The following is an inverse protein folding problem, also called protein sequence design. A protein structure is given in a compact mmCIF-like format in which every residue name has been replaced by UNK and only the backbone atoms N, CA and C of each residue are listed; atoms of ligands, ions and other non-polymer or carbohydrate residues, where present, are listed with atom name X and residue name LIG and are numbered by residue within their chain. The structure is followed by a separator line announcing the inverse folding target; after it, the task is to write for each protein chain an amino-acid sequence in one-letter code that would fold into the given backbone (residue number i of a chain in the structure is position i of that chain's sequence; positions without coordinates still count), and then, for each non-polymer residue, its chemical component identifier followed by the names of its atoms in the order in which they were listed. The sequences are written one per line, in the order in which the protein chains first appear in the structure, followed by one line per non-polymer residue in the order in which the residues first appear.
data_IF_244317545577
#
_entry.id   IF_244317545577
#
_cell.length_a   1.000
_cell.length_b   1.000
_cell.length_c   1.000
_cell.angle_alpha   90.00
_cell.angle_beta   90.00
_cell.angle_gamma   90.00
#
_symmetry.space_group_name_H-M   'P 1'
#
loop_
_entity.id
_entity.type
_entity.pdbx_description
1 polymer ?
#
# COMPACT_ATOMS: atom_id res chain seq x y z
N UNK A 1 6.03 7.60 -10.29
CA UNK A 1 6.50 7.90 -8.84
C UNK A 1 6.79 6.23 -8.60
N UNK A 2 7.96 5.56 -7.86
CA UNK A 2 7.59 4.17 -7.81
C UNK A 2 7.86 4.06 -6.53
N UNK A 3 7.08 3.31 -6.11
CA UNK A 3 7.04 2.86 -4.71
C UNK A 3 6.70 1.44 -4.67
N UNK A 4 7.75 0.67 -3.77
CA UNK A 4 8.54 -0.60 -3.68
C UNK A 4 7.82 -0.95 -1.96
N UNK A 5 7.66 -2.16 -1.87
CA UNK A 5 7.23 -2.89 -0.31
C UNK A 5 8.67 -2.45 0.84
N UNK A 6 9.49 -2.66 -0.06
CA UNK A 6 11.06 -2.76 0.92
C UNK A 6 11.91 -0.74 0.88
N UNK A 7 10.93 -0.69 0.52
CA UNK A 7 11.59 1.20 0.42
C UNK A 7 12.56 1.56 -0.88
N UNK A 8 13.18 0.88 -1.48
CA UNK A 8 13.95 0.39 -2.13
C UNK A 8 14.31 1.61 -3.57
N UNK A 9 13.16 1.96 -4.23
CA UNK A 9 13.75 3.13 -5.12
C UNK A 9 13.72 4.45 -4.81
N UNK A 10 14.86 4.71 -3.72
CA UNK A 10 15.66 5.74 -3.36
C UNK A 10 14.57 6.69 -2.90
N UNK A 11 14.62 8.08 -2.92
CA UNK A 11 14.33 9.17 -1.82
C UNK A 11 13.07 9.64 -2.21
N UNK A 12 12.16 9.40 -3.33
CA UNK A 12 11.08 9.15 -3.96
C UNK A 12 9.90 7.79 -3.34
N UNK A 13 10.52 6.82 -2.82
CA UNK A 13 9.87 5.67 -2.51
C UNK A 13 8.61 5.75 -1.10
N UNK A 14 7.83 6.20 -0.92
CA UNK A 14 7.10 6.19 0.26
C UNK A 14 6.78 4.34 0.23
N UNK A 15 7.01 3.84 -0.07
CA UNK A 15 6.57 2.20 0.21
C UNK A 15 5.32 1.82 0.67
N UNK A 16 4.68 1.23 1.20
CA UNK A 16 3.63 1.02 1.15
C UNK A 16 2.51 1.91 1.53
N UNK A 17 3.10 3.24 1.99
CA UNK A 17 1.80 4.41 2.18
C UNK A 17 1.52 4.74 1.46
N UNK A 18 2.69 5.30 -0.14
CA UNK A 18 2.16 5.60 -1.24
C UNK A 18 1.70 4.75 -2.41
N UNK A 19 1.81 2.99 -1.89
CA UNK A 19 0.90 2.21 -2.82
C UNK A 19 -0.79 2.22 -2.71
N UNK A 20 -0.58 2.74 -1.07
CA UNK A 20 -2.18 2.91 -0.30
C UNK A 20 -2.83 4.28 -0.49
N UNK A 21 -1.94 5.04 -0.61
CA UNK A 21 -1.83 6.46 -1.38
C UNK A 21 -2.97 6.23 -2.40
N UNK A 22 -2.20 5.76 -3.72
CA UNK A 22 -2.65 5.03 -5.32
C UNK A 22 -3.86 4.74 -4.90
N UNK A 23 -3.69 3.52 -4.42
CA UNK A 23 -5.13 2.50 -4.34
C UNK A 23 -6.65 3.54 -3.83
N UNK A 24 -6.01 4.42 -2.97
CA UNK A 24 -7.44 5.09 -2.53
C UNK A 24 -7.93 6.08 -3.45
N UNK A 25 -7.25 6.99 -3.79
CA UNK A 25 -7.54 7.56 -5.13
C UNK A 25 -7.49 7.10 -6.76
N UNK A 26 -7.15 5.63 -6.81
CA UNK A 26 -7.49 5.08 -8.47
C UNK A 26 -8.85 4.84 -8.62
N UNK A 27 -9.18 4.91 -9.53
CA UNK A 27 -11.02 4.80 -10.09
C UNK A 27 -10.11 4.25 -10.94
N UNK A 28 -11.01 2.96 -11.55
CA UNK A 28 -10.87 2.09 -12.68
C UNK A 28 -11.67 2.50 -13.62
N UNK A 29 -10.45 3.05 -15.04
CA UNK A 29 -11.10 3.30 -16.36
C UNK A 29 -11.42 1.91 -16.96
N UNK A 30 -11.71 2.78 -18.28
CA UNK A 30 -12.01 1.49 -19.27
C UNK A 30 -10.85 0.68 -19.84
N UNK A 31 -9.96 1.42 -20.03
CA UNK A 31 -8.56 0.45 -20.18
C UNK A 31 -8.26 -0.30 -19.35
N UNK A 32 -8.45 -0.26 -17.91
CA UNK A 32 -8.03 -1.48 -16.89
C UNK A 32 -9.17 -2.57 -16.79
N UNK A 33 -10.80 -2.22 -17.40
CA UNK A 33 -11.25 -3.05 -17.58
C UNK A 33 -10.91 -4.06 -19.03
N UNK A 34 -10.71 -3.56 -20.60
CA UNK A 34 -10.37 -3.88 -21.20
C UNK A 34 -9.38 -5.20 -21.08
N UNK A 35 -8.07 -4.52 -19.89
CA UNK A 35 -6.87 -5.48 -19.72
C UNK A 35 -7.68 -6.23 -18.57
N UNK A 36 -8.85 -6.62 -18.05
CA UNK A 36 -8.86 -7.14 -17.01
C UNK A 36 -8.41 -6.85 -15.46
N UNK A 37 -7.71 -5.88 -15.69
CA UNK A 37 -6.74 -5.42 -14.15
C UNK A 37 -7.76 -6.17 -13.14
N UNK A 38 -7.31 -6.66 -11.78
CA UNK A 38 -8.03 -6.50 -10.62
C UNK A 38 -8.22 -5.41 -10.06
N UNK A 39 -10.05 -5.03 -9.53
CA UNK A 39 -10.33 -3.76 -9.12
C UNK A 39 -9.84 -3.88 -7.72
N UNK A 40 -8.97 -2.93 -7.47
CA UNK A 40 -8.10 -2.62 -6.22
C UNK A 40 -8.82 -2.63 -4.63
N UNK A 41 -9.94 -3.01 -4.75
CA UNK A 41 -10.99 -3.01 -3.40
C UNK A 41 -10.46 -3.25 -2.80
N UNK A 42 -10.61 -2.29 -1.34
CA UNK A 42 -9.84 -2.59 0.55
C UNK A 42 -10.03 -4.55 0.66
N UNK A 43 -8.57 -4.73 0.60
CA UNK A 43 -8.56 -5.72 1.16
C UNK A 43 -8.26 -4.68 2.59
N UNK A 44 -8.68 -5.28 3.60
CA UNK A 44 -9.21 -4.28 5.26
C UNK A 44 -6.93 -4.18 5.37
N UNK A 45 -6.18 -3.08 5.66
CA UNK A 45 -5.07 -2.75 6.75
C UNK A 45 -4.72 -4.32 7.12
N UNK A 46 -4.13 -4.87 7.23
CA UNK A 46 -3.71 -5.84 7.86
C UNK A 46 -3.15 -5.31 9.24
N UNK A 47 -4.41 -5.42 10.36
CA UNK A 47 -3.75 -4.49 11.60
C UNK A 47 -3.13 -5.71 12.41
N UNK A 48 -1.76 -5.88 11.94
CA UNK A 48 -0.76 -6.72 13.00
C UNK A 48 0.83 -5.55 12.47
N UNK A 49 0.87 -4.96 13.13
CA UNK A 49 1.97 -4.36 13.22
C UNK A 49 2.18 -3.25 14.48
N UNK A 50 1.58 -2.28 14.91
CA UNK A 50 1.37 -1.61 15.61
C UNK A 50 1.86 -1.32 16.90
N UNK A 51 1.56 -2.30 17.58
CA UNK A 51 1.98 -2.25 19.45
C UNK A 51 2.37 -3.36 19.57
N UNK A 52 3.01 -4.37 19.50
CA UNK A 52 4.17 -5.36 19.71
C UNK A 52 5.54 -5.06 20.39
N UNK A 53 5.23 -4.16 21.00
CA UNK A 53 6.80 -3.91 22.17
C UNK A 53 6.77 -2.81 23.36
N UNK A 54 5.83 -3.44 24.68
CA UNK A 54 6.03 -2.37 25.40
C UNK A 54 7.06 -3.36 26.08
N UNK A 55 8.50 -2.62 26.23
CA UNK A 55 9.79 -2.82 26.86
C UNK A 55 9.34 -2.50 28.42
N UNK A 56 8.41 -2.40 29.45
CA UNK A 56 8.24 -2.77 30.70
C UNK A 56 7.44 -3.73 31.09
N UNK A 57 7.55 -4.93 31.00
CA UNK A 57 7.57 -5.71 31.70
C UNK A 57 8.28 -6.12 32.47
N UNK A 58 8.70 -5.63 33.97
CA UNK A 58 9.24 -6.42 34.80
C UNK A 58 9.25 -6.90 35.39
#
# INVERSE_FOLDING_TARGET
MLHSKDNGMGLGDKGIEGINEFKYQHICNSICKEWKLPQLDSEEPEEDDMYHKDPRAV
#
